data_IF_833504727775
#
_entry.id   IF_833504727775
#
_cell.length_a   1.000
_cell.length_b   1.000
_cell.length_c   1.000
_cell.angle_alpha   90.00
_cell.angle_beta   90.00
_cell.angle_gamma   90.00
#
_symmetry.space_group_name_H-M   'P 1'
#
loop_
_entity.id
_entity.type
_entity.pdbx_description
1 polymer ?
#
# COMPACT_ATOMS: atom_id res chain seq x y z
N UNK A 1 -5.20 7.61 -7.17
CA UNK A 1 -4.76 7.08 -7.16
C UNK A 1 -4.18 5.84 -6.46
N UNK A 2 -3.30 4.93 -6.52
CA UNK A 2 -3.26 3.99 -6.10
C UNK A 2 -1.66 4.12 -5.54
N UNK A 3 -1.75 3.03 -4.13
CA UNK A 3 -0.61 3.04 -3.08
C UNK A 3 0.88 3.28 -4.02
N UNK A 4 1.31 2.36 -4.52
CA UNK A 4 2.29 2.04 -5.25
C UNK A 4 2.52 3.77 -6.20
N UNK A 5 2.01 4.30 -6.44
CA UNK A 5 1.78 5.53 -7.34
C UNK A 5 1.71 6.83 -6.54
N UNK A 6 1.11 6.53 -5.18
CA UNK A 6 1.48 7.32 -3.90
C UNK A 6 2.61 7.58 -3.75
N UNK A 7 3.45 6.14 -3.12
CA UNK A 7 4.63 6.40 -2.61
C UNK A 7 5.94 6.78 -3.53
N UNK A 8 5.86 6.00 -5.13
CA UNK A 8 6.64 6.82 -5.87
C UNK A 8 6.84 8.59 -6.26
N UNK A 9 5.40 8.91 -5.75
CA UNK A 9 5.13 10.09 -5.97
C UNK A 9 5.55 11.14 -4.93
N UNK A 10 6.06 10.65 -3.77
CA UNK A 10 5.96 11.06 -2.37
C UNK A 10 7.82 10.65 -2.10
N UNK A 11 8.04 9.55 -1.94
CA UNK A 11 9.30 8.67 -1.83
C UNK A 11 8.98 8.40 -0.75
N UNK A 12 9.92 6.95 -0.07
CA UNK A 12 9.89 6.77 0.97
C UNK A 12 10.20 7.03 2.32
N UNK A 13 11.32 7.83 2.16
CA UNK A 13 11.40 9.08 3.64
C UNK A 13 10.58 9.71 4.23
N UNK A 14 9.42 10.21 3.16
CA UNK A 14 8.52 11.26 3.61
C UNK A 14 7.42 10.33 3.81
N UNK A 15 7.09 9.23 3.28
CA UNK A 15 5.90 8.29 3.80
C UNK A 15 5.78 7.75 4.68
N UNK A 16 7.52 7.54 5.61
CA UNK A 16 7.97 7.21 7.01
C UNK A 16 7.34 8.20 7.80
N UNK A 17 7.53 9.38 7.37
CA UNK A 17 7.53 10.65 8.26
C UNK A 17 6.30 11.18 8.51
N UNK A 18 5.47 10.60 7.48
CA UNK A 18 3.99 10.88 7.35
C UNK A 18 3.06 9.59 8.08
N UNK A 19 3.09 8.48 7.94
CA UNK A 19 2.53 7.56 8.55
C UNK A 19 3.06 6.74 9.67
N UNK A 20 4.52 7.57 10.17
CA UNK A 20 5.25 6.53 11.11
C UNK A 20 5.63 5.08 10.88
N UNK A 21 5.19 4.16 10.14
CA UNK A 21 5.51 2.76 9.82
C UNK A 21 6.77 3.05 8.85
N UNK A 22 7.41 1.62 9.33
CA UNK A 22 8.53 1.31 9.04
C UNK A 22 8.76 1.11 7.72
N UNK A 23 10.02 1.43 6.86
CA UNK A 23 10.14 1.33 5.61
C UNK A 23 9.65 -0.38 4.83
N UNK A 24 10.38 -1.16 5.59
CA UNK A 24 9.98 -2.39 5.24
C UNK A 24 8.53 -2.97 5.40
N UNK A 25 7.75 -2.37 6.22
CA UNK A 25 6.43 -2.59 5.86
C UNK A 25 5.56 -1.92 4.90
N UNK A 26 6.03 -0.69 4.62
CA UNK A 26 5.35 0.33 3.25
C UNK A 26 5.85 -1.01 2.11
N UNK A 27 7.09 -0.92 2.17
CA UNK A 27 7.71 -2.11 0.86
C UNK A 27 7.05 -3.17 0.90
N UNK A 28 6.46 -4.11 2.27
CA UNK A 28 5.62 -5.24 2.01
C UNK A 28 4.10 -4.82 1.09
N UNK A 29 3.57 -3.40 1.36
CA UNK A 29 2.24 -3.33 1.39
C UNK A 29 2.49 -3.02 -0.13
N UNK A 30 3.63 -2.10 -0.38
CA UNK A 30 4.03 -2.06 -2.24
C UNK A 30 4.44 -3.17 -2.92
N UNK A 31 4.91 -4.37 -2.75
CA UNK A 31 5.14 -5.29 -2.98
C UNK A 31 3.87 -6.32 -3.09
N UNK A 32 3.16 -5.79 -3.03
CA UNK A 32 1.59 -6.70 -2.85
C UNK A 32 1.63 -7.95 -1.98
N UNK A 33 2.90 -7.76 -0.99
CA UNK A 33 3.28 -9.18 -0.17
C UNK A 33 1.96 -9.19 1.13
N UNK A 34 1.42 -8.43 1.61
CA UNK A 34 0.63 -8.03 2.90
C UNK A 34 -0.29 -6.97 2.25
N UNK A 35 -1.40 -6.51 2.35
CA UNK A 35 -2.42 -6.30 2.94
C UNK A 35 -2.63 -5.01 4.21
N UNK A 36 -2.47 -3.88 4.24
CA UNK A 36 -2.58 -3.36 5.44
C UNK A 36 -4.04 -3.74 6.22
N UNK A 37 -3.78 -3.70 7.59
CA UNK A 37 -4.49 -3.35 8.41
C UNK A 37 -5.55 -2.65 8.72
N UNK A 38 -7.02 -2.64 9.12
CA UNK A 38 -7.78 -1.71 9.07
C UNK A 38 -7.11 -0.18 9.60
N UNK A 39 -6.73 -0.54 10.94
CA UNK A 39 -6.32 0.66 11.35
C UNK A 39 -5.19 1.52 10.68
N UNK A 40 -3.72 0.90 9.90
CA UNK A 40 -2.73 1.07 9.22
C UNK A 40 -3.50 1.59 8.11
N UNK A 41 -4.26 1.35 7.20
CA UNK A 41 -5.25 2.02 6.02
C UNK A 41 -5.96 2.85 6.33
N UNK A 42 -6.67 3.35 7.51
CA UNK A 42 -7.53 4.55 7.64
C UNK A 42 -5.92 5.76 7.95
N UNK A 43 -4.60 5.26 8.46
CA UNK A 43 -4.07 6.34 8.61
C UNK A 43 -2.97 6.64 7.08
N UNK A 44 -2.91 5.72 6.39
CA UNK A 44 -2.71 5.79 5.17
C UNK A 44 -3.75 6.84 3.99
N UNK A 45 -4.71 6.35 4.43
CA UNK A 45 -5.67 7.35 4.10
C UNK A 45 -5.92 8.69 4.12
N UNK A 46 -5.86 8.55 5.24
CA UNK A 46 -5.80 9.99 5.98
C UNK A 46 -4.87 10.83 5.22
N UNK A 47 -3.48 10.65 5.64
CA UNK A 47 -2.11 10.73 5.40
C UNK A 47 -2.09 11.32 3.68
N UNK A 48 -2.62 10.63 3.00
CA UNK A 48 -2.96 10.58 1.17
C UNK A 48 -3.68 11.79 0.92
N UNK A 49 -4.79 12.18 1.75
CA UNK A 49 -5.99 13.18 1.62
C UNK A 49 -7.02 12.48 0.95
N UNK A 50 -7.35 11.46 1.11
CA UNK A 50 -8.20 10.58 0.72
C UNK A 50 -8.06 10.31 -0.75
N UNK A 51 -6.43 10.33 -1.36
CA UNK A 51 -6.76 10.28 -2.80
C UNK A 51 -6.25 8.88 -3.41
N UNK A 52 -6.33 7.62 -2.23
CA UNK A 52 -5.97 6.17 -2.73
C UNK A 52 -7.43 6.03 -2.87
N UNK A 53 -6.85 4.93 -4.23
CA UNK A 53 -8.57 4.20 -4.72
C UNK A 53 -7.97 2.87 -3.66
N UNK A 54 -8.82 2.90 -3.01
CA UNK A 54 -8.98 0.93 -1.98
C UNK A 54 -9.12 0.14 -2.89
N UNK A 55 -10.42 0.51 -3.46
CA UNK A 55 -11.03 -0.80 -4.28
C UNK A 55 -9.80 -1.31 -5.33
N UNK A 56 -9.93 -0.04 -6.10
CA UNK A 56 -8.37 -0.91 -7.10
C UNK A 56 -7.16 -1.50 -6.49
N UNK A 57 -6.91 -0.65 -5.26
CA UNK A 57 -5.78 -1.47 -4.32
C UNK A 57 -5.64 -2.96 -3.85
N UNK A 58 -7.18 -3.17 -3.35
CA UNK A 58 -7.95 -4.67 -3.01
C UNK A 58 -7.17 -5.21 -4.46
N UNK A 59 -8.04 -5.11 -5.64
CA UNK A 59 -8.14 -5.65 -6.41
C UNK A 59 -6.72 -6.03 -6.80
N UNK A 60 -5.67 -5.18 -6.92
CA UNK A 60 -4.22 -5.33 -7.73
C UNK A 60 -3.75 -6.48 -6.45
N UNK A 61 -3.51 -6.43 -5.39
CA UNK A 61 -3.39 -6.92 -4.45
C UNK A 61 -4.43 -8.62 -4.69
N UNK A 62 -5.40 -8.67 -4.75
CA UNK A 62 -5.85 -9.99 -4.43
C UNK A 62 -5.23 -10.83 -6.34
N UNK A 63 -5.48 -10.05 -7.37
CA UNK A 63 -4.75 -10.37 -8.57
C UNK A 63 -3.36 -10.99 -8.51
N UNK A 64 -2.26 -10.38 -7.98
CA UNK A 64 -1.00 -10.78 -7.54
C UNK A 64 -0.95 -11.82 -6.94
N UNK A 65 -2.08 -12.52 -5.63
CA UNK A 65 -1.94 -12.99 -4.09
C UNK A 65 -2.49 -14.51 -5.25
N UNK A 66 -3.52 -14.01 -6.26
CA UNK A 66 -4.27 -15.28 -7.15
C UNK A 66 -2.93 -15.68 -8.00
N UNK A 67 -2.19 -15.05 -8.82
CA UNK A 67 -1.22 -15.18 -10.13
C UNK A 67 -0.41 -15.77 -8.84
N UNK A 68 0.54 -15.55 -7.76
CA UNK A 68 1.55 -16.72 -7.37
C UNK A 68 1.06 -17.90 -7.11
N UNK A 69 -0.53 -17.95 -6.51
CA UNK A 69 -1.34 -19.21 -6.05
C UNK A 69 -1.09 -19.83 -7.24
N UNK A 70 -1.31 -19.59 -8.32
CA UNK A 70 -1.16 -20.25 -9.60
C UNK A 70 -0.09 -21.01 -10.07
N UNK A 71 1.12 -20.33 -9.54
CA UNK A 71 2.53 -20.27 -10.22
C UNK A 71 3.03 -21.55 -9.22
N UNK A 72 2.85 -22.22 -8.02
CA UNK A 72 3.09 -22.53 -7.15
C UNK A 72 2.59 -24.22 -7.46
#
# INVERSE_FOLDING_TARGET
MTYQEWVDKVGYPKVQMLTGFAESTLRMWYSFHRFPRPCSLVVILDQSGGLLDVERWVREFNAHHNATSQAA
#
